data_IF_110719974165
#
_entry.id   IF_110719974165
#
_cell.length_a   1.000
_cell.length_b   1.000
_cell.length_c   1.000
_cell.angle_alpha   90.00
_cell.angle_beta   90.00
_cell.angle_gamma   90.00
#
_symmetry.space_group_name_H-M   'P 1'
#
loop_
_entity.id
_entity.type
_entity.pdbx_description
1 polymer ?
#
# COMPACT_ATOMS: atom_id res chain seq x y z
N UNK A 1 20.77 49.33 12.92
CA UNK A 1 20.80 48.17 12.67
C UNK A 1 19.78 46.93 13.49
N UNK A 2 18.81 46.85 13.11
CA UNK A 2 18.17 45.56 13.84
C UNK A 2 18.72 44.63 14.03
N UNK A 3 19.18 44.08 15.60
CA UNK A 3 19.59 42.55 15.04
C UNK A 3 18.00 41.50 15.36
N UNK A 4 17.18 40.92 14.39
CA UNK A 4 16.07 39.96 14.59
C UNK A 4 16.62 38.48 15.61
N UNK A 5 16.00 38.43 16.41
CA UNK A 5 16.18 37.43 17.80
C UNK A 5 15.64 36.50 16.44
N UNK A 6 16.22 35.52 16.38
CA UNK A 6 15.80 34.26 15.61
C UNK A 6 15.08 33.81 17.40
N UNK A 7 13.76 33.66 17.14
CA UNK A 7 12.72 32.99 18.45
C UNK A 7 13.36 31.59 18.29
N UNK A 8 13.84 30.84 18.63
CA UNK A 8 14.26 29.35 19.68
C UNK A 8 12.81 28.47 19.79
N UNK A 9 12.01 28.51 18.78
CA UNK A 9 11.03 27.34 19.09
C UNK A 9 11.65 26.42 20.03
N UNK A 10 11.11 26.00 20.83
CA UNK A 10 11.85 25.37 22.42
C UNK A 10 11.88 23.67 21.86
N UNK A 11 12.89 23.05 22.22
CA UNK A 11 13.31 22.00 22.24
C UNK A 11 12.25 20.50 22.10
N UNK A 12 11.44 21.23 22.75
CA UNK A 12 10.12 19.97 23.11
C UNK A 12 8.72 19.86 22.19
N UNK A 13 8.76 21.25 21.68
CA UNK A 13 7.71 21.12 20.27
C UNK A 13 8.37 20.69 19.23
N UNK A 14 9.60 20.53 18.57
CA UNK A 14 10.49 20.30 17.99
C UNK A 14 9.91 18.69 17.92
N UNK A 15 10.44 17.78 19.23
CA UNK A 15 10.96 16.58 19.46
C UNK A 15 9.27 15.84 19.53
N UNK A 16 8.53 16.96 19.88
CA UNK A 16 7.11 16.30 19.57
C UNK A 16 6.77 16.27 17.96
N UNK A 17 6.91 17.21 16.99
CA UNK A 17 6.69 17.58 16.24
C UNK A 17 7.04 15.96 15.14
N UNK A 18 8.13 15.82 15.70
CA UNK A 18 9.19 14.22 15.25
C UNK A 18 8.73 13.14 15.30
N UNK A 19 8.60 12.60 17.02
CA UNK A 19 7.81 11.99 17.32
C UNK A 19 5.98 11.39 16.73
N UNK A 20 5.03 12.73 16.60
CA UNK A 20 4.14 12.64 15.98
C UNK A 20 4.17 12.37 13.89
N UNK A 21 5.38 12.70 13.54
CA UNK A 21 5.61 12.93 11.92
C UNK A 21 6.10 10.93 12.14
N UNK A 22 6.98 10.81 13.64
CA UNK A 22 7.57 9.22 13.01
C UNK A 22 6.26 8.03 13.31
N UNK A 23 5.47 8.26 13.97
CA UNK A 23 4.10 7.78 14.81
C UNK A 23 3.16 7.61 13.68
N UNK A 24 2.64 8.58 12.48
CA UNK A 24 2.06 9.03 11.96
C UNK A 24 2.34 8.23 10.61
N UNK A 25 3.56 8.33 10.04
CA UNK A 25 4.78 7.28 8.87
C UNK A 25 4.84 5.85 9.26
N UNK A 26 4.95 5.58 10.53
CA UNK A 26 4.93 4.17 10.89
C UNK A 26 3.36 3.31 10.97
N UNK A 27 2.05 4.26 10.72
CA UNK A 27 1.11 3.82 11.23
C UNK A 27 0.63 3.84 9.76
N UNK A 28 0.82 4.37 8.68
CA UNK A 28 0.56 4.64 7.05
C UNK A 28 1.10 3.60 6.67
N UNK A 29 2.37 3.13 6.89
CA UNK A 29 3.43 1.95 6.41
C UNK A 29 2.44 0.59 7.06
N UNK A 30 2.11 0.58 8.10
CA UNK A 30 1.28 -0.55 8.95
C UNK A 30 -0.56 -0.75 8.07
N UNK A 31 -1.13 0.23 7.51
CA UNK A 31 -1.98 0.34 7.16
C UNK A 31 -1.79 -0.16 5.68
N UNK A 32 -1.27 0.58 4.55
CA UNK A 32 -0.48 0.25 4.27
C UNK A 32 -0.66 -1.39 3.21
N UNK A 33 0.50 -1.85 3.79
CA UNK A 33 0.76 -3.32 3.87
C UNK A 33 -0.19 -4.31 4.06
N UNK A 34 -1.45 -4.07 4.44
CA UNK A 34 -2.65 -4.70 4.93
C UNK A 34 -3.19 -4.86 3.08
N UNK A 35 -3.61 -3.46 2.19
CA UNK A 35 -4.25 -3.74 1.05
C UNK A 35 -3.80 -4.64 0.28
N UNK A 36 -4.95 -5.88 -0.31
CA UNK A 36 -4.35 -6.42 -1.14
C UNK A 36 -5.10 -5.91 -2.55
N UNK A 37 -4.17 -6.11 -3.73
CA UNK A 37 -4.63 -5.72 -4.75
C UNK A 37 -4.86 -7.01 -5.52
N UNK A 38 -6.53 -7.09 -6.04
CA UNK A 38 -6.62 -8.58 -7.02
C UNK A 38 -7.07 -8.12 -8.13
N UNK A 39 -6.46 -8.09 -9.42
CA UNK A 39 -6.91 -8.26 -11.02
C UNK A 39 -7.32 -9.72 -11.40
N UNK A 40 -8.21 -9.84 -11.69
CA UNK A 40 -8.87 -11.45 -12.45
C UNK A 40 -8.85 -11.14 -14.07
N UNK A 41 -8.11 -11.83 -14.45
CA UNK A 41 -8.01 -11.88 -16.38
C UNK A 41 -8.51 -12.78 -16.45
N UNK A 42 -9.75 -12.28 -17.67
CA UNK A 42 -10.22 -13.78 -18.54
C UNK A 42 -9.41 -13.27 -19.76
N UNK A 43 -9.58 -14.10 -20.21
CA UNK A 43 -9.05 -14.49 -21.82
C UNK A 43 -9.56 -15.13 -22.63
N UNK A 44 -9.81 -15.38 -23.93
CA UNK A 44 -9.83 -15.78 -25.15
C UNK A 44 -9.11 -15.97 -26.13
N UNK A 45 -8.36 -17.26 -26.62
CA UNK A 45 -7.49 -17.17 -27.46
C UNK A 45 -7.90 -17.08 -29.09
N UNK A 46 -6.96 -16.34 -29.57
CA UNK A 46 -7.37 -16.24 -31.15
C UNK A 46 -6.81 -17.87 -31.75
N UNK A 47 -7.11 -17.94 -33.04
CA UNK A 47 -6.50 -19.01 -34.05
C UNK A 47 -4.99 -18.31 -34.33
N UNK A 48 -4.62 -17.13 -34.38
CA UNK A 48 -3.17 -16.77 -34.64
C UNK A 48 -2.20 -16.99 -33.41
N UNK A 49 -3.09 -17.53 -32.02
CA UNK A 49 -2.08 -17.86 -31.09
C UNK A 49 -1.77 -16.57 -29.96
N UNK A 50 -2.67 -15.24 -31.03
CA UNK A 50 -2.91 -14.27 -29.86
C UNK A 50 -3.81 -14.71 -28.67
N UNK A 51 -3.91 -13.75 -27.54
CA UNK A 51 -4.86 -13.35 -26.21
C UNK A 51 -5.43 -12.04 -26.30
N UNK A 52 -6.94 -12.00 -26.28
CA UNK A 52 -7.60 -10.98 -25.73
C UNK A 52 -8.22 -10.95 -24.79
N UNK A 53 -7.59 -10.20 -23.46
CA UNK A 53 -7.76 -9.87 -22.47
C UNK A 53 -9.47 -9.15 -21.71
N UNK A 54 -10.05 -9.85 -20.50
CA UNK A 54 -10.56 -8.66 -19.77
C UNK A 54 -10.23 -8.53 -18.49
N UNK A 55 -9.57 -7.51 -18.18
CA UNK A 55 -8.69 -7.39 -16.78
C UNK A 55 -10.40 -6.90 -16.17
N UNK A 56 -10.40 -7.72 -14.05
CA UNK A 56 -11.38 -6.55 -13.46
C UNK A 56 -10.28 -6.30 -12.29
N UNK A 57 -10.66 -4.74 -11.56
CA UNK A 57 -10.03 -4.92 -10.38
C UNK A 57 -10.73 -5.14 -9.59
N UNK A 58 -10.14 -5.21 -8.14
CA UNK A 58 -10.53 -5.66 -6.87
C UNK A 58 -9.24 -4.86 -5.76
N UNK A 59 -10.26 -5.17 -4.61
CA UNK A 59 -9.71 -4.76 -3.26
C UNK A 59 -10.00 -5.38 -2.47
N UNK A 60 -8.64 -6.37 -1.63
CA UNK A 60 -9.14 -7.11 -0.15
C UNK A 60 -7.80 -6.54 0.48
N UNK A 61 -8.33 -7.74 1.70
CA UNK A 61 -6.68 -7.34 2.78
C UNK A 61 -6.24 -8.61 2.84
N UNK A 62 -4.53 -8.66 2.90
CA UNK A 62 -4.07 -9.47 3.74
C UNK A 62 -4.60 -10.26 5.22
N UNK A 63 -5.20 -11.42 5.25
CA UNK A 63 -5.08 -12.57 6.25
C UNK A 63 -3.68 -12.16 7.17
N UNK A 64 -3.24 -12.10 8.24
CA UNK A 64 -2.29 -11.94 9.18
C UNK A 64 -2.11 -13.87 9.35
N UNK A 65 -3.29 -14.33 9.13
CA UNK A 65 -2.11 -15.97 8.99
C UNK A 65 -1.66 -16.72 8.29
N UNK A 66 -1.55 -15.92 7.14
CA UNK A 66 -0.42 -16.44 6.03
C UNK A 66 0.39 -14.95 5.63
N UNK A 67 1.53 -15.44 4.53
CA UNK A 67 2.47 -14.60 4.19
C UNK A 67 1.94 -13.45 3.76
N UNK A 68 2.26 -12.06 3.58
CA UNK A 68 2.06 -11.04 3.06
C UNK A 68 3.05 -11.02 1.75
N UNK A 69 2.15 -11.42 0.59
CA UNK A 69 3.26 -11.32 -0.68
C UNK A 69 2.70 -12.03 -1.54
N UNK A 70 2.84 -11.56 -2.90
CA UNK A 70 2.01 -11.58 -4.12
C UNK A 70 2.35 -13.59 -4.31
N UNK A 71 1.42 -13.35 -5.10
CA UNK A 71 0.78 -14.60 -5.80
C UNK A 71 -0.16 -14.62 -7.58
N UNK A 72 -0.01 -15.50 -7.94
CA UNK A 72 -0.50 -15.11 -9.29
C UNK A 72 -0.98 -16.92 -9.36
N UNK A 73 -1.99 -16.82 -10.74
CA UNK A 73 -2.19 -18.56 -11.18
C UNK A 73 -3.88 -18.45 -11.40
N UNK A 74 -3.91 -19.83 -11.96
CA UNK A 74 -5.41 -20.15 -12.33
C UNK A 74 -6.45 -20.16 -10.75
N UNK A 75 -7.73 -19.85 -11.12
CA UNK A 75 -8.71 -19.33 -9.93
C UNK A 75 -9.75 -20.30 -10.05
N UNK A 76 -9.70 -21.23 -8.64
CA UNK A 76 -10.16 -22.71 -8.58
C UNK A 76 -11.14 -22.12 -7.71
N UNK A 77 -12.68 -22.51 -7.30
CA UNK A 77 -13.00 -22.55 -6.88
C UNK A 77 -12.84 -23.69 -5.72
N UNK A 78 -12.71 -23.89 -4.24
CA UNK A 78 -13.20 -24.89 -3.73
C UNK A 78 -14.33 -24.65 -3.08
N UNK A 79 -14.95 -26.28 -2.81
CA UNK A 79 -16.33 -25.92 -1.64
C UNK A 79 -15.96 -26.65 -0.78
#
# INVERSE_FOLDING_TARGET
MVSEARKGVGGSAELLVLVLGWVATGLGAALAKETAFVEVVLFESSPNGDYTTYTTDLQGRFSRAGATISAEGEIVQVR
#
